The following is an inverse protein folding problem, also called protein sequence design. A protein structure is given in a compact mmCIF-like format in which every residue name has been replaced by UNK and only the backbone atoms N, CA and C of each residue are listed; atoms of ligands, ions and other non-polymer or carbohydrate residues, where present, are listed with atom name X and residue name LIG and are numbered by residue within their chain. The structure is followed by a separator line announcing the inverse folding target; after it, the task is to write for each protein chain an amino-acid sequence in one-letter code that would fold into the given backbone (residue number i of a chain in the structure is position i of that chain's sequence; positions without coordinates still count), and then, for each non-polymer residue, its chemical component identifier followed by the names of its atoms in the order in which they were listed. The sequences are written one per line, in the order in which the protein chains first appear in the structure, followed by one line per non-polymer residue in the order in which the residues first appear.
data_IF_351184267033
#
_entry.id   IF_351184267033
#
_cell.length_a   1.000
_cell.length_b   1.000
_cell.length_c   1.000
_cell.angle_alpha   90.00
_cell.angle_beta   90.00
_cell.angle_gamma   90.00
#
_symmetry.space_group_name_H-M   'P 1'
#
loop_
_entity.id
_entity.type
_entity.pdbx_description
1 polymer ?
#
# COMPACT_ATOMS: atom_id res chain seq x y z
N UNK A 1 -3.27 -2.43 7.79
CA UNK A 1 -3.77 -2.63 7.13
C UNK A 1 -3.86 -4.47 6.97
N UNK A 2 -4.23 -5.13 7.96
CA UNK A 2 -4.06 -6.21 7.97
C UNK A 2 -5.57 -7.06 8.09
N UNK A 3 -5.92 -7.75 7.54
CA UNK A 3 -7.34 -8.33 7.76
C UNK A 3 -7.47 -8.77 9.31
N UNK A 4 -8.67 -9.04 9.87
CA UNK A 4 -9.22 -8.95 10.82
C UNK A 4 -8.52 -10.17 11.55
N UNK A 5 -8.76 -11.48 10.86
CA UNK A 5 -8.09 -12.82 11.08
C UNK A 5 -6.88 -12.65 10.86
N UNK A 6 -5.80 -12.48 10.61
CA UNK A 6 -4.46 -12.32 10.58
C UNK A 6 -3.98 -11.33 11.45
N UNK A 7 -4.25 -10.54 12.15
CA UNK A 7 -4.19 -9.75 13.43
C UNK A 7 -4.88 -10.51 14.95
N UNK A 8 -5.11 -11.29 14.28
CA UNK A 8 -6.01 -12.39 15.46
C UNK A 8 -4.74 -13.53 15.77
N UNK A 9 -4.28 -14.05 14.39
CA UNK A 9 -3.23 -14.80 14.63
C UNK A 9 -1.76 -14.43 15.00
N UNK A 10 -1.37 -13.52 14.45
CA UNK A 10 -0.47 -12.83 14.99
C UNK A 10 -0.52 -11.25 15.16
N UNK A 11 -0.77 -10.72 16.22
CA UNK A 11 -0.60 -9.11 16.57
C UNK A 11 0.79 -8.43 16.29
N UNK A 12 0.63 -7.19 15.89
CA UNK A 12 1.70 -6.54 15.27
C UNK A 12 2.75 -6.21 16.69
N UNK A 13 3.71 -6.17 16.62
CA UNK A 13 4.80 -6.27 17.16
C UNK A 13 4.94 -4.47 18.48
N UNK A 14 4.19 -3.79 17.60
CA UNK A 14 3.77 -2.32 18.31
C UNK A 14 2.59 -2.14 19.33
N UNK A 15 1.70 -2.96 18.59
CA UNK A 15 0.69 -3.29 19.76
C UNK A 15 0.72 -3.25 21.03
N UNK A 16 0.48 -2.01 21.66
CA UNK A 16 0.85 -2.14 23.32
C UNK A 16 1.58 -1.71 23.48
N UNK A 17 2.76 -1.06 22.56
CA UNK A 17 4.07 -0.86 23.00
C UNK A 17 3.77 0.56 23.40
N UNK A 18 4.44 1.48 24.84
CA UNK A 18 4.70 2.64 24.99
C UNK A 18 5.69 3.37 23.76
N UNK A 19 4.98 4.37 23.39
CA UNK A 19 5.74 5.53 22.15
C UNK A 19 4.86 4.99 21.12
N UNK A 20 3.91 4.19 21.20
CA UNK A 20 3.44 3.96 19.63
C UNK A 20 1.99 4.23 19.68
N UNK A 21 1.07 4.63 19.33
CA UNK A 21 -0.23 4.48 18.77
C UNK A 21 -0.65 3.42 17.58
N UNK A 22 -1.13 2.16 17.54
CA UNK A 22 -1.26 0.94 17.13
C UNK A 22 -2.78 1.18 15.90
N UNK A 23 -3.06 1.87 15.17
CA UNK A 23 -4.07 1.36 13.99
C UNK A 23 -4.28 0.03 13.04
N UNK A 24 -5.39 -0.13 12.76
CA UNK A 24 -5.15 -1.12 11.68
C UNK A 24 -6.75 -1.07 10.95
N UNK A 25 -6.27 -0.67 9.88
CA UNK A 25 -7.28 -0.68 8.95
C UNK A 25 -7.52 -1.64 7.98
N UNK A 26 -8.52 -3.00 7.69
CA UNK A 26 -8.62 -4.03 7.47
C UNK A 26 -8.46 -3.17 5.77
N UNK A 27 -8.03 -3.60 5.26
CA UNK A 27 -8.00 -3.21 3.23
C UNK A 27 -8.20 -4.26 2.74
N UNK A 28 -9.66 -4.77 1.95
CA UNK A 28 -9.75 -5.83 1.13
C UNK A 28 -9.01 -5.94 -0.16
N UNK A 29 -8.28 -7.09 -0.76
CA UNK A 29 -7.50 -6.60 -2.23
C UNK A 29 -8.27 -7.96 -2.86
N UNK A 30 -9.52 -8.82 -2.44
CA UNK A 30 -10.06 -9.77 -2.89
C UNK A 30 -9.93 -11.00 -3.13
N UNK A 31 -9.29 -11.51 -3.97
CA UNK A 31 -8.93 -13.39 -3.75
C UNK A 31 -7.38 -12.77 -2.72
N UNK A 32 -6.85 -13.27 -2.39
CA UNK A 32 -5.65 -13.08 -1.29
C UNK A 32 -4.47 -14.07 -2.29
N UNK A 33 -4.59 -14.55 -3.47
CA UNK A 33 -3.26 -14.20 -4.31
C UNK A 33 -3.91 -14.07 -5.81
N UNK A 34 -3.34 -13.21 -7.02
CA UNK A 34 -4.33 -12.86 -7.86
C UNK A 34 -3.68 -13.86 -8.75
N UNK A 35 -4.52 -14.79 -10.19
CA UNK A 35 -4.71 -15.94 -10.78
C UNK A 35 -3.56 -15.66 -11.92
N UNK A 36 -2.95 -14.37 -12.25
CA UNK A 36 -1.94 -14.71 -13.04
C UNK A 36 -1.50 -13.14 -12.66
N UNK A 37 -0.45 -13.04 -13.32
CA UNK A 37 0.78 -11.78 -13.25
C UNK A 37 0.15 -10.45 -13.83
N UNK A 38 -0.93 -10.63 -15.02
CA UNK A 38 -1.40 -9.64 -15.24
C UNK A 38 -2.86 -9.08 -14.48
N UNK A 39 -3.13 -9.55 -13.19
CA UNK A 39 -4.14 -9.02 -12.53
C UNK A 39 -3.56 -8.57 -11.27
N UNK A 40 -1.96 -9.10 -11.32
CA UNK A 40 -1.20 -7.94 -10.16
C UNK A 40 -2.09 -6.52 -9.98
N UNK A 41 -1.60 -5.78 -11.32
CA UNK A 41 -1.91 -4.30 -10.89
C UNK A 41 -3.40 -4.15 -11.00
N UNK A 42 -4.12 -5.07 -11.12
CA UNK A 42 -5.68 -4.49 -11.33
C UNK A 42 -6.30 -4.96 -9.91
N UNK A 43 -5.21 -5.63 -9.27
CA UNK A 43 -5.44 -5.71 -7.41
C UNK A 43 -5.32 -4.95 -6.71
N UNK A 44 -3.89 -4.04 -7.13
CA UNK A 44 -3.48 -2.92 -6.90
C UNK A 44 -5.33 -1.64 -6.93
N UNK A 45 -5.45 -1.67 -8.19
CA UNK A 45 -6.35 -0.71 -8.06
C UNK A 45 -7.72 -0.95 -7.21
N UNK A 46 -7.69 -2.44 -6.93
CA UNK A 46 -8.82 -2.97 -5.88
C UNK A 46 -8.17 -2.08 -4.36
N UNK A 47 -7.18 -2.15 -4.08
CA UNK A 47 -6.60 -1.91 -3.07
C UNK A 47 -7.20 0.12 -2.95
N UNK A 48 -6.93 0.55 -3.95
CA UNK A 48 -6.63 1.97 -3.90
C UNK A 48 -8.26 2.04 -4.14
N UNK A 49 -9.14 1.71 -4.37
CA UNK A 49 -10.75 1.71 -4.33
C UNK A 49 -11.30 0.79 -3.53
N UNK A 50 -10.69 0.34 -2.20
CA UNK A 50 -11.11 -0.12 -1.18
C UNK A 50 -11.27 0.71 0.06
N UNK A 51 -13.28 0.72 0.61
CA UNK A 51 -13.58 1.61 1.73
C UNK A 51 -12.85 1.93 2.56
N UNK A 52 -11.64 0.79 2.77
CA UNK A 52 -10.95 1.42 4.27
C UNK A 52 -9.61 2.00 3.80
N UNK A 53 -9.79 2.48 2.60
CA UNK A 53 -8.21 3.52 2.21
C UNK A 53 -8.47 4.69 3.00
N UNK A 54 -9.61 5.21 2.96
CA UNK A 54 -9.82 6.52 2.97
C UNK A 54 -9.29 6.83 4.35
N UNK A 55 -9.78 5.84 5.59
CA UNK A 55 -9.48 5.92 7.05
C UNK A 55 -7.47 5.48 7.27
N UNK A 56 -6.74 5.20 6.09
CA UNK A 56 -6.00 5.25 6.17
C UNK A 56 -5.29 6.55 6.01
N UNK A 57 -5.25 7.23 4.78
CA UNK A 57 -5.26 8.23 4.75
C UNK A 57 -5.51 9.47 5.43
N UNK A 58 -6.65 9.50 6.18
CA UNK A 58 -7.03 10.15 7.70
C UNK A 58 -6.18 10.14 8.49
N UNK A 59 -5.76 8.77 9.03
CA UNK A 59 -5.15 8.87 10.22
C UNK A 59 -3.69 9.44 9.78
N UNK A 60 -3.29 9.05 8.28
CA UNK A 60 -1.70 9.69 8.33
C UNK A 60 -1.77 11.01 8.37
N UNK A 61 -3.08 11.45 7.79
CA UNK A 61 -2.92 13.12 7.59
C UNK A 61 -3.19 13.99 9.63
N UNK A 62 -3.40 12.77 9.94
CA UNK A 62 -4.07 13.79 11.24
C UNK A 62 -2.87 12.88 12.60
N UNK A 63 -2.05 12.63 12.00
CA UNK A 63 -0.65 11.61 13.05
C UNK A 63 -0.32 13.01 13.52
N UNK A 64 0.30 13.45 14.67
CA UNK A 64 1.17 14.74 15.07
C UNK A 64 2.85 13.95 15.21
N UNK A 65 2.89 12.94 14.54
CA UNK A 65 4.64 12.31 14.60
C UNK A 65 4.37 11.74 13.04
N UNK A 66 5.68 10.70 13.45
CA UNK A 66 5.77 10.01 12.28
C UNK A 66 4.96 8.88 12.29
N UNK A 67 4.60 8.42 10.63
CA UNK A 67 3.96 7.20 10.63
C UNK A 67 4.78 6.15 9.92
N UNK A 68 4.59 4.62 10.59
CA UNK A 68 4.88 3.56 9.62
C UNK A 68 4.12 2.81 9.18
N UNK A 69 3.96 2.89 7.90
CA UNK A 69 2.53 1.78 7.48
C UNK A 69 2.96 0.73 6.72
N UNK A 70 2.45 -0.11 7.31
CA UNK A 70 2.81 -1.85 7.03
C UNK A 70 1.70 -2.86 6.55
N UNK A 71 1.55 -3.85 6.14
CA UNK A 71 0.60 -5.29 5.25
C UNK A 71 1.07 -5.86 6.21
N UNK A 72 1.48 -7.11 5.35
CA UNK A 72 1.97 -8.57 6.17
C UNK A 72 3.12 -8.81 5.30
N UNK A 73 2.95 -8.78 3.84
CA UNK A 73 4.42 -8.84 3.30
C UNK A 73 5.71 -7.66 2.76
N UNK A 74 4.53 -6.22 2.97
CA UNK A 74 4.68 -4.67 2.40
C UNK A 74 4.85 -4.69 1.53
N UNK A 75 4.82 -5.31 0.23
CA UNK A 75 4.59 -5.28 -1.15
C UNK A 75 3.04 -4.37 -1.58
N UNK A 76 2.27 -5.37 -1.47
CA UNK A 76 0.81 -4.58 -2.31
C UNK A 76 0.44 -4.27 -1.87
N UNK A 77 -0.95 -3.82 -0.56
CA UNK A 77 -1.21 -2.75 0.48
C UNK A 77 -0.39 -2.03 1.00
N UNK A 78 0.81 -2.07 0.84
CA UNK A 78 1.96 -0.78 1.43
C UNK A 78 2.46 -0.69 0.34
N UNK A 79 2.91 -1.06 -0.50
CA UNK A 79 3.22 -0.24 -1.72
C UNK A 79 2.08 0.60 -2.70
N UNK A 80 0.82 0.27 -2.91
CA UNK A 80 0.05 1.20 -3.12
C UNK A 80 -0.17 2.54 -2.10
N UNK A 81 -0.41 1.94 -1.28
CA UNK A 81 -0.66 3.38 -0.35
C UNK A 81 0.56 3.77 -0.26
N UNK A 82 2.07 3.51 -0.29
CA UNK A 82 2.98 4.35 -0.66
C UNK A 82 2.94 5.21 -1.96
N UNK A 83 2.63 4.31 -2.81
CA UNK A 83 2.70 5.07 -4.18
C UNK A 83 2.12 6.56 -4.50
N UNK A 84 0.70 5.84 -3.44
CA UNK A 84 -0.31 7.18 -3.91
C UNK A 84 0.48 8.63 -2.65
N UNK A 85 0.86 8.59 -2.03
CA UNK A 85 1.52 9.12 -1.06
C UNK A 85 2.53 10.06 -1.95
N UNK A 86 3.61 9.02 -2.34
CA UNK A 86 4.57 9.73 -3.07
C UNK A 86 3.97 10.47 -4.32
N UNK A 87 3.20 10.33 -5.08
CA UNK A 87 2.52 10.54 -6.00
C UNK A 87 2.22 12.18 -5.34
N UNK A 88 1.16 12.28 -4.65
CA UNK A 88 0.96 13.29 -4.39
C UNK A 88 1.74 14.85 -3.41
N UNK A 89 3.33 13.91 -2.99
CA UNK A 89 4.21 14.63 -2.88
C UNK A 89 4.77 15.15 -4.19
N UNK A 90 4.44 14.23 -4.97
CA UNK A 90 5.27 15.14 -6.50
C UNK A 90 6.43 14.14 -6.94
N UNK A 91 6.62 13.05 -6.53
CA UNK A 91 7.97 11.83 -6.74
C UNK A 91 7.54 11.52 -7.80
N UNK A 92 8.36 11.24 -8.65
CA UNK A 92 8.25 10.80 -10.05
C UNK A 92 7.76 9.27 -10.16
N UNK A 93 7.52 9.09 -11.15
CA UNK A 93 6.94 7.13 -11.38
C UNK A 93 8.34 6.44 -10.91
N UNK A 94 9.43 6.69 -11.93
CA UNK A 94 10.64 6.18 -11.68
C UNK A 94 10.91 5.80 -10.38
N UNK A 95 10.91 7.03 -9.20
CA UNK A 95 11.54 7.04 -8.19
C UNK A 95 10.21 6.10 -7.04
N UNK A 96 9.11 6.29 -7.84
CA UNK A 96 7.57 5.25 -6.96
C UNK A 96 7.99 4.02 -7.38
N UNK A 97 8.43 3.82 -8.79
CA UNK A 97 8.61 2.34 -8.73
C UNK A 97 9.88 1.75 -8.60
N UNK A 98 11.20 2.61 -8.17
CA UNK A 98 12.22 2.05 -7.77
C UNK A 98 12.07 1.74 -6.12
N UNK A 99 11.61 2.20 -5.85
CA UNK A 99 11.29 2.32 -4.34
C UNK A 99 10.63 1.13 -3.70
N UNK A 100 9.15 1.12 -4.78
CA UNK A 100 8.32 -0.56 -4.81
C UNK A 100 9.37 -1.76 -5.07
N UNK A 101 10.05 -1.89 -5.68
CA UNK A 101 10.86 -3.05 -6.24
C UNK A 101 12.12 -3.12 -5.17
N UNK A 102 12.20 -2.29 -3.80
CA UNK A 102 13.20 -2.35 -2.57
C UNK A 102 12.62 -3.53 -2.22
N UNK A 103 11.28 -3.94 -2.10
CA UNK A 103 10.55 -4.97 -1.56
C UNK A 103 11.20 -5.80 -1.68
N UNK A 104 11.75 -6.56 -2.99
CA UNK A 104 12.02 -7.35 -3.57
C UNK A 104 13.36 -8.27 -2.18
N UNK A 105 14.08 -7.23 -2.01
CA UNK A 105 15.03 -7.34 -1.63
C UNK A 105 15.57 -7.35 0.34
N UNK A 106 14.56 -6.89 0.36
CA UNK A 106 14.41 -6.58 1.85
C UNK A 106 13.27 -7.71 2.29
N UNK A 107 12.38 -8.81 1.19
CA UNK A 107 11.65 -9.41 1.26
C UNK A 107 12.17 -10.95 0.88
N UNK A 108 13.54 -10.88 0.66
CA UNK A 108 14.31 -12.20 0.06
C UNK A 108 14.27 -13.93 0.83
N UNK A 109 13.95 -13.56 1.95
CA UNK A 109 13.69 -14.54 2.84
C UNK A 109 12.48 -15.50 3.05
N UNK A 110 11.58 -13.68 3.30
CA UNK A 110 9.82 -14.22 2.49
C UNK A 110 9.71 -15.10 1.63
N UNK A 111 10.51 -14.12 0.51
CA UNK A 111 10.18 -15.28 -1.17
C UNK A 111 10.49 -16.26 -1.04
N UNK A 112 11.77 -17.07 -0.59
CA UNK A 112 12.67 -17.89 -0.24
C UNK A 112 11.04 -19.19 0.37
N UNK A 113 10.96 -18.54 1.30
CA UNK A 113 10.34 -19.30 2.32
C UNK A 113 8.93 -19.69 1.57
N UNK A 114 8.58 -18.72 0.89
CA UNK A 114 7.12 -19.22 -0.20
C UNK A 114 7.60 -20.28 -1.24
N UNK A 115 8.45 -20.02 -1.89
CA UNK A 115 8.74 -21.06 -3.06
C UNK A 115 8.70 -22.21 -2.26
N UNK A 116 9.36 -22.54 -0.82
CA UNK A 116 9.69 -23.55 -0.17
C UNK A 116 8.51 -24.38 -0.07
N UNK A 117 7.51 -23.57 0.22
CA UNK A 117 6.54 -23.86 0.82
C UNK A 117 5.60 -24.53 0.58
N UNK A 118 5.36 -23.27 -0.76
CA UNK A 118 3.89 -23.44 -1.52
C UNK A 118 4.72 -23.90 -3.03
N UNK A 119 4.89 -24.55 -3.50
CA UNK A 119 5.61 -24.77 -5.12
C UNK A 119 4.83 -24.22 -6.03
N UNK A 120 3.67 -24.22 -5.94
CA UNK A 120 2.41 -24.29 -6.54
C UNK A 120 1.90 -22.92 -6.79
N UNK A 121 2.65 -22.06 -6.37
CA UNK A 121 2.34 -20.68 -6.44
C UNK A 121 3.27 -19.86 -7.81
N UNK A 122 2.81 -19.63 -8.48
CA UNK A 122 3.76 -18.63 -9.51
C UNK A 122 4.51 -16.73 -9.03
N UNK A 123 5.76 -17.77 -8.54
CA UNK A 123 6.61 -16.60 -8.00
C UNK A 123 6.49 -15.18 -8.46
N UNK A 124 6.12 -15.19 -10.14
CA UNK A 124 6.32 -13.88 -10.52
C UNK A 124 4.89 -13.38 -10.40
N UNK A 125 3.81 -14.21 -9.69
CA UNK A 125 3.06 -13.31 -9.34
C UNK A 125 3.28 -12.57 -7.43
N UNK A 126 3.80 -13.21 -7.07
CA UNK A 126 4.27 -12.86 -5.42
C UNK A 126 5.50 -12.39 -5.41
N UNK A 127 6.44 -12.00 -6.43
CA UNK A 127 7.81 -11.35 -6.33
C UNK A 127 7.56 -9.27 -6.98
N UNK A 128 7.81 -8.44 -6.03
CA UNK A 128 7.89 -7.13 -6.62
C UNK A 128 8.44 -7.00 -7.97
N UNK A 129 8.11 -6.94 -8.77
CA UNK A 129 8.47 -6.44 -10.74
C UNK A 129 7.79 -4.95 -10.64
N UNK A 130 9.20 -3.95 -11.44
CA UNK A 130 8.35 -2.68 -11.98
C UNK A 130 7.43 -2.57 -12.85
N UNK A 131 7.03 -3.55 -13.41
CA UNK A 131 5.95 -3.32 -14.57
C UNK A 131 4.57 -3.65 -13.36
N UNK A 132 4.32 -4.05 -12.54
CA UNK A 132 3.18 -4.05 -11.79
C UNK A 132 2.78 -2.75 -11.21
N UNK A 133 4.03 -2.06 -10.78
CA UNK A 133 3.91 -0.62 -10.32
C UNK A 133 3.71 0.56 -11.51
N UNK A 134 4.47 0.20 -12.45
CA UNK A 134 4.11 1.21 -13.36
C UNK A 134 2.83 0.55 -13.89
N UNK A 135 2.31 -0.28 -14.21
CA UNK A 135 0.63 -0.43 -15.04
C UNK A 135 -0.39 0.17 -13.57
N UNK A 136 0.03 -0.20 -12.56
CA UNK A 136 -0.65 0.32 -11.50
C UNK A 136 -0.82 2.04 -11.63
N UNK A 137 0.34 2.82 -11.98
CA UNK A 137 0.37 4.34 -12.02
C UNK A 137 0.06 4.76 -12.82
N UNK A 138 0.12 3.95 -14.20
CA UNK A 138 -1.16 4.08 -15.73
C UNK A 138 -2.51 4.08 -15.14
N UNK A 139 -2.94 2.89 -15.25
CA UNK A 139 -4.30 2.80 -14.59
C UNK A 139 -5.00 3.72 -13.57
N UNK A 140 -4.07 3.90 -13.00
CA UNK A 140 -4.48 5.23 -12.08
C UNK A 140 -4.42 6.18 -12.03
N UNK A 141 -3.88 6.74 -13.09
CA UNK A 141 -4.10 8.33 -13.62
C UNK A 141 -5.03 8.15 -14.70
N UNK A 142 -5.14 7.07 -15.64
CA UNK A 142 -6.70 6.93 -16.67
C UNK A 142 -8.26 6.72 -15.77
N UNK A 143 -8.09 6.16 -14.28
CA UNK A 143 -9.23 6.11 -13.78
C UNK A 143 -9.64 7.50 -13.08
N UNK A 144 -8.57 8.13 -12.45
CA UNK A 144 -8.60 9.01 -11.46
C UNK A 144 -8.05 10.20 -11.91
N UNK A 145 -7.26 10.74 -12.99
CA UNK A 145 -6.28 11.78 -13.68
C UNK A 145 -5.68 12.21 -12.22
N UNK A 146 -5.54 12.20 -11.18
CA UNK A 146 -4.53 12.99 -10.41
C UNK A 146 -4.92 12.94 -8.88
N UNK A 147 -4.24 12.82 -7.93
CA UNK A 147 -4.15 12.22 -6.61
C UNK A 147 -5.20 12.95 -5.36
N UNK A 148 -5.70 14.42 -6.33
CA UNK A 148 -6.55 15.59 -5.67
C UNK A 148 -8.01 14.48 -6.02
N UNK A 149 -8.40 14.29 -7.27
CA UNK A 149 -9.52 14.04 -8.09
C UNK A 149 -9.63 12.54 -7.30
N UNK A 150 -8.56 11.84 -7.04
CA UNK A 150 -8.58 10.35 -6.08
C UNK A 150 -9.26 10.66 -4.80
N UNK A 151 -8.18 11.64 -3.79
CA UNK A 151 -8.80 11.82 -2.87
C UNK A 151 -10.25 12.24 -2.54
N UNK A 152 -10.48 13.35 -3.58
CA UNK A 152 -12.31 14.00 -3.25
C UNK A 152 -12.87 12.44 -3.50
N UNK A 153 -12.57 11.87 -4.55
CA UNK A 153 -13.58 10.56 -5.00
C UNK A 153 -13.64 9.50 -4.08
N UNK A 154 -12.39 9.58 -3.21
CA UNK A 154 -12.75 8.64 -1.71
C UNK A 154 -13.54 8.95 -0.75
N UNK A 155 -13.68 9.83 -0.82
CA UNK A 155 -14.08 11.04 0.62
C UNK A 155 -13.55 11.74 1.54
N UNK A 156 -12.05 11.71 1.00
CA UNK A 156 -11.13 13.27 1.78
C UNK A 156 -11.65 14.27 1.63
N UNK A 157 -11.96 14.81 2.85
CA UNK A 157 -11.85 16.78 2.21
C UNK A 157 -10.54 17.36 1.80
N UNK A 158 -11.15 18.95 1.72
CA UNK A 158 -9.57 19.59 1.17
C UNK A 158 -8.91 19.74 2.06
N UNK A 159 -9.56 19.85 3.60
CA UNK A 159 -8.46 20.04 4.74
C UNK A 159 -7.36 18.93 4.47
N UNK A 160 -7.92 17.37 4.78
CA UNK A 160 -7.50 16.33 5.03
C UNK A 160 -5.86 16.48 3.65
N UNK A 161 -6.69 16.48 2.60
CA UNK A 161 -6.08 16.48 1.26
C UNK A 161 -4.76 17.19 1.42
N UNK A 162 -4.75 18.49 1.88
CA UNK A 162 -3.73 19.52 2.67
C UNK A 162 -2.73 19.25 3.36
N UNK A 163 -3.43 18.86 4.63
CA UNK A 163 -2.82 18.52 5.71
C UNK A 163 -1.88 16.73 4.90
N UNK A 164 -1.89 15.83 4.54
CA UNK A 164 -1.23 14.85 3.42
C UNK A 164 -0.62 15.62 2.81
N UNK A 165 -0.17 16.69 2.00
CA UNK A 165 0.49 17.04 1.20
C UNK A 165 1.92 17.69 2.48
N UNK A 166 1.20 18.52 3.31
CA UNK A 166 1.86 18.96 4.43
C UNK A 166 2.46 18.54 5.11
N UNK A 167 2.45 16.92 5.32
CA UNK A 167 3.23 16.25 6.12
C UNK A 167 3.94 15.54 5.29
N UNK A 168 3.93 15.45 4.29
CA UNK A 168 4.96 14.48 3.21
C UNK A 168 5.97 15.46 3.10
N UNK A 169 5.65 16.39 2.56
CA UNK A 169 6.63 17.96 2.43
C UNK A 169 7.41 18.50 3.32
N UNK A 170 7.00 18.18 4.86
CA UNK A 170 7.94 18.85 6.16
C UNK A 170 7.24 20.26 6.38
N UNK A 171 6.30 20.29 5.85
CA UNK A 171 5.78 22.05 5.87
C UNK A 171 4.38 22.19 6.67
#
# INVERSE_FOLDING_TARGET
MRGAKDVLKKPSGFCGREGFTYYNFPIDEGSGIPASVDEVPVSYMRIASAKSVSDVFVCIANADSGVMINCIAGKDRTGVVSAILLLHAGVSDRDITENYVLTKEYGKERLELIHKNFPEIDMRIVTPCEMYMEEFLRLFRDEYGNTEAYFSKIGLCDEVILKLRRKLLGK
#
